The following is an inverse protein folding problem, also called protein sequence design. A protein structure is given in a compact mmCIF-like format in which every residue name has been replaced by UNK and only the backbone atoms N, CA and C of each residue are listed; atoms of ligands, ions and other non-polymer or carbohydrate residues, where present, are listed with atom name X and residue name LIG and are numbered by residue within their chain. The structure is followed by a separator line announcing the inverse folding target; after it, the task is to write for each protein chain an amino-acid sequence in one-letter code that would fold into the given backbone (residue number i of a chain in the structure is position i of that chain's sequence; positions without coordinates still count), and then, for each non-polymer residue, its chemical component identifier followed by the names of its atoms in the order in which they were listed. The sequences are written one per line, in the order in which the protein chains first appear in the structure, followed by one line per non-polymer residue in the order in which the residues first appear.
data_IF_139979991155
#
_entry.id   IF_139979991155
#
_cell.length_a   1.000
_cell.length_b   1.000
_cell.length_c   1.000
_cell.angle_alpha   90.00
_cell.angle_beta   90.00
_cell.angle_gamma   90.00
#
_symmetry.space_group_name_H-M   'P 1'
#
loop_
_entity.id
_entity.type
_entity.pdbx_description
1 polymer ?
#
# COMPACT_ATOMS: atom_id res chain seq x y z
N UNK A 1 -7.48 8.14 26.71
CA UNK A 1 -7.73 6.77 26.55
C UNK A 1 -6.83 6.87 25.20
N UNK A 2 -5.91 6.07 24.90
CA UNK A 2 -4.94 5.95 23.29
C UNK A 2 -6.20 5.88 22.41
N UNK A 3 -6.39 6.16 21.48
CA UNK A 3 -7.16 6.47 19.86
C UNK A 3 -6.08 5.14 19.50
N UNK A 4 -6.50 4.06 19.13
CA UNK A 4 -6.23 3.21 18.45
C UNK A 4 -6.10 3.62 17.10
N UNK A 5 -4.91 4.16 16.70
CA UNK A 5 -4.94 5.25 15.51
C UNK A 5 -4.66 4.08 14.09
N UNK A 6 -5.29 3.95 13.27
CA UNK A 6 -5.07 3.41 12.24
C UNK A 6 -5.12 1.74 12.55
N UNK A 7 -5.94 0.73 11.36
CA UNK A 7 -5.56 -0.57 12.49
C UNK A 7 -4.02 -1.14 11.97
N UNK A 8 -3.05 -2.30 12.35
CA UNK A 8 -1.80 -1.77 12.52
C UNK A 8 -1.78 -3.42 10.93
N UNK A 9 -3.09 -3.62 11.13
CA UNK A 9 -2.72 -4.58 9.59
C UNK A 9 -2.85 -3.51 7.98
N UNK A 10 -3.89 -2.56 8.59
CA UNK A 10 -3.53 -1.74 7.06
C UNK A 10 -2.29 -0.92 6.82
N UNK A 11 -1.45 -0.53 7.96
CA UNK A 11 0.02 -0.02 7.93
C UNK A 11 0.95 -0.96 7.44
N UNK A 12 0.65 -2.27 7.90
CA UNK A 12 1.73 -3.61 7.50
C UNK A 12 1.06 -4.06 5.99
N UNK A 13 0.17 -3.90 5.63
CA UNK A 13 -0.46 -4.14 4.35
C UNK A 13 0.13 -3.14 3.15
N UNK A 14 0.37 -1.66 3.57
CA UNK A 14 0.97 -0.86 2.88
C UNK A 14 1.99 -1.25 2.78
N UNK A 15 2.86 -1.25 3.84
CA UNK A 15 4.37 -1.53 3.64
C UNK A 15 5.23 -2.32 3.02
N UNK A 16 4.17 -3.99 2.96
CA UNK A 16 4.66 -5.02 2.31
C UNK A 16 4.65 -4.83 0.98
N UNK A 17 3.22 -4.12 0.51
CA UNK A 17 3.08 -4.05 -1.00
C UNK A 17 4.08 -2.90 -1.20
N UNK A 18 4.64 -1.43 -0.64
CA UNK A 18 5.54 -0.58 -1.34
C UNK A 18 6.80 -1.52 -1.60
N UNK A 19 7.18 -2.66 -0.10
CA UNK A 19 8.40 -2.97 -0.35
C UNK A 19 8.81 -4.06 -1.24
N UNK A 20 7.42 -5.11 -1.91
CA UNK A 20 7.37 -6.02 -3.05
C UNK A 20 7.50 -4.70 -4.06
N UNK A 21 6.53 -4.10 -4.43
CA UNK A 21 6.75 -2.98 -5.82
C UNK A 21 7.89 -2.45 -5.69
N UNK A 22 8.45 -1.93 -5.15
CA UNK A 22 9.38 -0.93 -5.20
C UNK A 22 11.15 -2.19 -5.61
N UNK A 23 10.76 -3.40 -5.19
CA UNK A 23 11.48 -4.88 -5.20
C UNK A 23 11.97 -4.69 -6.77
N UNK A 24 10.66 -5.16 -6.55
CA UNK A 24 9.94 -5.89 -8.51
C UNK A 24 10.40 -4.52 -9.66
N UNK A 25 10.04 -3.44 -9.34
CA UNK A 25 10.37 -2.67 -10.42
C UNK A 25 11.64 -2.23 -9.87
N UNK A 26 12.40 -2.49 -9.03
CA UNK A 26 14.11 -2.25 -9.38
C UNK A 26 14.76 -3.02 -10.28
N UNK A 27 14.16 -4.51 -9.52
CA UNK A 27 14.51 -5.49 -10.16
C UNK A 27 14.40 -5.60 -12.07
N UNK A 28 12.84 -5.07 -12.02
CA UNK A 28 12.53 -5.26 -13.60
C UNK A 28 13.87 -3.87 -14.51
N UNK A 29 14.38 -2.76 -13.71
CA UNK A 29 14.74 -1.69 -14.33
C UNK A 29 16.32 -2.54 -14.34
N UNK A 30 16.71 -2.79 -13.59
CA UNK A 30 18.24 -3.31 -13.58
C UNK A 30 18.02 -4.50 -15.29
N UNK A 31 17.35 -5.61 -14.98
CA UNK A 31 17.14 -6.41 -16.09
C UNK A 31 16.91 -5.70 -17.57
N UNK A 32 16.38 -4.72 -17.23
CA UNK A 32 16.07 -3.36 -18.98
C UNK A 32 17.60 -2.96 -19.06
N UNK A 33 18.12 -2.46 -18.16
CA UNK A 33 19.50 -1.90 -18.31
C UNK A 33 20.53 -2.91 -18.68
N UNK A 34 20.51 -4.28 -18.18
CA UNK A 34 21.52 -5.37 -18.51
C UNK A 34 21.03 -6.19 -19.92
N UNK A 35 20.19 -5.40 -20.66
CA UNK A 35 20.01 -6.07 -22.24
C UNK A 35 18.68 -7.18 -21.98
N UNK A 36 18.37 -7.69 -20.76
CA UNK A 36 18.05 -9.16 -20.57
C UNK A 36 16.10 -8.79 -20.44
N UNK A 37 15.43 -7.88 -21.31
CA UNK A 37 14.17 -7.37 -21.73
C UNK A 37 13.33 -8.46 -20.97
N UNK A 38 13.06 -9.99 -21.67
CA UNK A 38 12.14 -10.94 -21.09
C UNK A 38 11.90 -11.07 -19.17
N UNK A 39 13.19 -10.99 -19.24
CA UNK A 39 13.24 -11.37 -17.61
C UNK A 39 12.74 -9.63 -16.58
N UNK A 40 13.17 -8.57 -17.67
CA UNK A 40 12.37 -7.37 -17.07
C UNK A 40 11.11 -7.09 -16.95
N UNK A 41 10.60 -7.59 -18.25
CA UNK A 41 8.95 -7.74 -18.41
C UNK A 41 8.65 -8.85 -17.13
N UNK A 42 8.89 -10.08 -17.00
CA UNK A 42 9.00 -10.98 -16.11
C UNK A 42 8.74 -10.23 -14.44
N UNK A 43 9.66 -9.48 -14.13
CA UNK A 43 9.95 -8.43 -12.83
C UNK A 43 8.53 -7.77 -13.03
N UNK A 44 8.14 -6.53 -14.08
CA UNK A 44 7.52 -5.75 -13.94
C UNK A 44 5.50 -7.07 -13.45
N UNK A 45 5.93 -8.37 -14.07
CA UNK A 45 5.02 -8.57 -13.78
C UNK A 45 4.68 -9.26 -12.44
N UNK A 46 5.48 -9.48 -12.06
CA UNK A 46 5.97 -9.61 -10.43
C UNK A 46 5.75 -7.88 -9.44
N UNK A 47 5.07 -7.30 -9.58
CA UNK A 47 4.84 -5.95 -9.31
C UNK A 47 3.25 -5.87 -8.97
N UNK A 48 2.64 -6.63 -9.92
CA UNK A 48 1.00 -6.77 -10.08
C UNK A 48 0.25 -7.35 -8.76
N UNK A 49 0.82 -8.13 -8.09
CA UNK A 49 0.52 -8.98 -7.31
C UNK A 49 0.25 -7.86 -5.87
N UNK A 50 1.67 -7.08 -5.90
CA UNK A 50 2.02 -5.96 -4.64
C UNK A 50 1.05 -4.45 -4.83
N UNK A 51 0.95 -4.25 -6.34
CA UNK A 51 -0.31 -3.38 -6.50
C UNK A 51 -1.49 -3.80 -6.86
N UNK A 52 -1.91 -4.96 -7.05
CA UNK A 52 -3.15 -5.40 -6.11
C UNK A 52 -3.18 -5.18 -4.80
N UNK A 53 -2.32 -5.63 -3.90
CA UNK A 53 -2.50 -6.11 -2.32
C UNK A 53 -2.89 -4.27 -2.15
N UNK A 54 -1.99 -3.33 -2.39
CA UNK A 54 -1.77 -2.20 -1.84
C UNK A 54 -3.80 -1.78 -2.16
N UNK A 55 -4.32 -1.55 -3.11
CA UNK A 55 -5.87 -1.77 -3.67
C UNK A 55 -6.49 -2.52 -2.91
N UNK A 56 -6.33 -3.43 -2.73
CA UNK A 56 -7.20 -4.28 -1.65
C UNK A 56 -7.22 -3.84 -0.14
N UNK A 57 -5.50 -3.40 0.13
CA UNK A 57 -5.61 -3.08 1.47
C UNK A 57 -6.53 -1.45 1.62
N UNK A 58 -6.36 -0.54 0.19
CA UNK A 58 -6.98 0.90 0.83
C UNK A 58 -8.40 0.85 0.45
N UNK A 59 -9.08 -0.54 -0.28
CA UNK A 59 -10.64 -0.12 -0.65
C UNK A 59 -10.83 -1.17 0.53
N UNK A 60 -10.26 -2.27 1.46
CA UNK A 60 -10.84 -2.80 2.46
C UNK A 60 -10.78 -1.05 3.79
N UNK A 61 -10.19 -0.57 3.79
CA UNK A 61 -9.96 -0.16 4.86
C UNK A 61 -10.50 1.18 4.29
N UNK A 62 -11.06 2.11 3.36
CA UNK A 62 -12.22 2.78 3.56
C UNK A 62 -13.30 2.31 3.44
N UNK A 63 -13.44 0.86 3.16
CA UNK A 63 -15.08 0.28 3.69
C UNK A 63 -15.26 -0.07 4.85
N UNK A 64 -13.83 -0.22 5.68
CA UNK A 64 -14.74 -0.55 6.99
C UNK A 64 -14.04 0.97 8.20
N UNK A 65 -14.37 1.73 7.94
CA UNK A 65 -13.82 3.50 8.14
C UNK A 65 -12.83 2.74 9.30
N UNK A 66 -11.25 2.38 8.81
CA UNK A 66 -10.31 1.82 9.57
C UNK A 66 -9.79 3.34 9.14
N UNK A 67 -9.86 4.64 8.67
CA UNK A 67 -9.52 6.12 7.91
C UNK A 67 -10.88 6.81 8.65
N UNK A 68 -10.62 7.17 9.84
CA UNK A 68 -11.48 7.85 10.05
C UNK A 68 -11.95 9.17 10.07
N UNK A 69 -13.26 9.87 9.93
CA UNK A 69 -13.37 11.45 10.26
C UNK A 69 -12.96 11.92 11.62
N UNK A 70 -12.57 13.00 11.46
CA UNK A 70 -12.16 13.65 12.77
C UNK A 70 -13.46 14.03 13.81
N UNK A 71 -13.28 13.67 15.63
CA UNK A 71 -14.09 13.92 16.01
C UNK A 71 -15.04 15.60 15.94
N UNK A 72 -16.17 15.27 15.66
CA UNK A 72 -16.72 16.96 15.52
C UNK A 72 -15.60 17.94 16.62
N UNK A 73 -15.59 18.88 16.04
CA UNK A 73 -15.20 20.18 17.24
C UNK A 73 -16.81 19.93 18.77
N UNK A 74 -16.10 20.05 19.60
CA UNK A 74 -17.66 19.96 20.19
C UNK A 74 -17.77 21.46 20.33
N UNK A 75 -19.24 21.52 19.71
CA UNK A 75 -20.12 22.84 19.36
C UNK A 75 -20.39 22.84 20.79
N UNK A 76 -20.14 24.58 21.68
CA UNK A 76 -20.28 25.06 22.25
C UNK A 76 -21.69 24.25 23.30
N UNK A 77 -21.22 24.07 24.58
CA UNK A 77 -22.04 24.30 25.39
C UNK A 77 -21.65 25.41 26.19
N UNK A 78 -22.09 26.41 26.43
CA UNK A 78 -21.82 27.80 27.45
C UNK A 78 -22.28 27.39 28.63
#
# INVERSE_FOLDING_TARGET
MLKAPISPYVVAGRILSIIGMSFFTAAGILFCIGGFWFWGLGALIGFIPFFALIVAVERYSTKHGLIGPEPDPPFDDE
#
